data_IF_908954399146
#
_entry.id   IF_908954399146
#
_cell.length_a   1.000
_cell.length_b   1.000
_cell.length_c   1.000
_cell.angle_alpha   90.00
_cell.angle_beta   90.00
_cell.angle_gamma   90.00
#
_symmetry.space_group_name_H-M   'P 1'
#
loop_
_entity.id
_entity.type
_entity.pdbx_description
1 polymer ?
#
# COMPACT_ATOMS: atom_id res chain seq x y z
N UNK A 1 -95.53 38.81 -11.34
CA UNK A 1 -94.47 37.97 -12.33
C UNK A 1 -94.31 38.93 -13.30
N UNK A 2 -92.63 39.54 -12.81
CA UNK A 2 -92.62 40.48 -14.21
C UNK A 2 -91.90 39.49 -15.52
N UNK A 3 -92.70 39.99 -16.42
CA UNK A 3 -91.96 39.48 -17.95
C UNK A 3 -90.94 39.64 -18.32
N UNK A 4 -89.73 39.15 -17.77
CA UNK A 4 -88.91 39.60 -19.13
C UNK A 4 -88.61 39.73 -20.42
N UNK A 5 -88.65 40.90 -20.96
CA UNK A 5 -88.76 41.16 -21.76
C UNK A 5 -88.07 40.57 -23.00
N UNK A 6 -88.12 40.25 -24.28
CA UNK A 6 -86.90 39.51 -25.24
C UNK A 6 -85.59 39.93 -25.07
N UNK A 7 -85.91 41.66 -25.35
CA UNK A 7 -84.87 42.55 -25.52
C UNK A 7 -83.87 42.39 -24.40
N UNK A 8 -83.87 42.52 -22.82
CA UNK A 8 -83.48 42.44 -21.84
C UNK A 8 -82.55 40.97 -21.91
N UNK A 9 -83.16 39.69 -22.40
CA UNK A 9 -82.96 38.14 -22.44
C UNK A 9 -81.96 38.25 -23.51
N UNK A 10 -82.08 38.83 -24.52
CA UNK A 10 -81.03 39.00 -25.83
C UNK A 10 -79.56 40.11 -24.57
N UNK A 11 -79.92 41.26 -24.39
CA UNK A 11 -78.66 41.80 -24.04
C UNK A 11 -77.73 41.19 -22.67
N UNK A 12 -78.80 40.10 -21.67
CA UNK A 12 -78.20 38.94 -20.67
C UNK A 12 -77.49 38.01 -21.33
N UNK A 13 -77.81 37.32 -22.73
CA UNK A 13 -77.02 36.29 -23.76
C UNK A 13 -75.58 37.13 -23.66
N UNK A 14 -75.61 37.97 -24.25
CA UNK A 14 -74.68 38.76 -25.10
C UNK A 14 -73.82 39.10 -23.87
N UNK A 15 -73.60 39.98 -22.94
CA UNK A 15 -72.63 40.12 -21.70
C UNK A 15 -72.23 39.09 -20.88
N UNK A 16 -73.16 37.69 -20.64
CA UNK A 16 -73.48 36.44 -20.24
C UNK A 16 -71.94 35.61 -20.72
N UNK A 17 -71.95 35.53 -22.13
CA UNK A 17 -70.90 34.75 -22.75
C UNK A 17 -69.68 35.22 -23.06
N UNK A 18 -69.53 36.39 -22.87
CA UNK A 18 -68.09 36.89 -23.16
C UNK A 18 -67.45 37.35 -21.41
N UNK A 19 -68.46 37.41 -20.74
CA UNK A 19 -68.14 37.03 -18.80
C UNK A 19 -67.84 36.07 -18.35
N UNK A 20 -68.60 35.13 -18.92
CA UNK A 20 -67.75 33.65 -18.95
C UNK A 20 -66.41 33.03 -19.49
N UNK A 21 -66.58 33.35 -20.44
CA UNK A 21 -65.17 33.13 -21.11
C UNK A 21 -64.09 33.92 -20.69
N UNK A 22 -63.95 35.33 -20.12
CA UNK A 22 -63.18 35.53 -19.44
C UNK A 22 -62.73 35.15 -18.12
N UNK A 23 -64.11 34.80 -17.44
CA UNK A 23 -63.37 34.39 -15.92
C UNK A 23 -63.53 32.67 -16.25
N UNK A 24 -63.78 32.16 -16.96
CA UNK A 24 -63.00 30.48 -17.46
C UNK A 24 -61.40 31.01 -17.77
N UNK A 25 -61.67 31.76 -18.87
CA UNK A 25 -59.90 32.01 -18.78
C UNK A 25 -58.97 32.65 -17.88
N UNK A 26 -59.61 33.71 -16.40
CA UNK A 26 -58.69 33.36 -15.41
C UNK A 26 -58.49 31.99 -14.79
N UNK A 27 -60.25 31.73 -14.06
CA UNK A 27 -59.72 30.41 -13.90
C UNK A 27 -59.03 29.37 -14.36
N UNK A 28 -58.63 28.95 -15.80
CA UNK A 28 -57.64 28.59 -16.57
C UNK A 28 -56.35 28.57 -16.31
N UNK A 29 -56.51 30.32 -16.12
CA UNK A 29 -54.63 30.77 -15.84
C UNK A 29 -54.40 31.02 -14.66
N UNK A 30 -54.50 30.45 -13.78
CA UNK A 30 -54.75 30.39 -12.34
C UNK A 30 -54.10 28.89 -11.88
N UNK A 31 -54.44 27.69 -12.85
CA UNK A 31 -54.40 26.59 -12.86
C UNK A 31 -53.41 25.70 -13.17
N UNK A 32 -52.92 26.93 -13.94
CA UNK A 32 -51.91 26.42 -15.31
C UNK A 32 -50.21 26.36 -15.01
N UNK A 33 -49.91 26.99 -13.30
CA UNK A 33 -48.41 26.91 -13.17
C UNK A 33 -48.09 25.95 -12.14
N UNK A 34 -48.41 24.63 -12.46
CA UNK A 34 -47.52 23.52 -11.79
C UNK A 34 -46.88 22.71 -12.49
N UNK A 35 -45.93 23.21 -13.05
CA UNK A 35 -44.66 22.28 -13.07
C UNK A 35 -43.70 21.87 -12.48
N UNK A 36 -44.39 20.55 -11.93
CA UNK A 36 -43.10 20.07 -10.72
C UNK A 36 -42.57 19.21 -11.32
N UNK A 37 -41.34 19.76 -11.79
CA UNK A 37 -39.90 18.92 -11.95
C UNK A 37 -38.96 18.89 -10.30
N UNK A 38 -38.84 17.48 -10.15
CA UNK A 38 -37.95 17.56 -9.18
C UNK A 38 -36.44 16.82 -9.25
N UNK A 39 -35.68 17.15 -9.26
CA UNK A 39 -34.33 16.69 -9.66
C UNK A 39 -33.25 16.33 -8.59
N UNK A 40 -33.00 14.85 -8.20
CA UNK A 40 -32.10 14.47 -7.52
C UNK A 40 -30.81 14.37 -8.39
N UNK A 41 -29.72 14.66 -7.63
CA UNK A 41 -28.65 14.30 -8.39
C UNK A 41 -27.44 13.77 -7.26
N UNK A 42 -27.31 12.49 -7.68
CA UNK A 42 -25.81 12.02 -6.78
C UNK A 42 -24.32 12.94 -7.47
N UNK A 43 -23.51 13.37 -6.86
CA UNK A 43 -22.68 14.00 -7.17
C UNK A 43 -21.90 12.85 -7.83
N UNK A 44 -20.55 13.41 -8.68
CA UNK A 44 -19.79 12.92 -9.09
C UNK A 44 -19.03 12.05 -7.87
N UNK A 45 -19.13 10.47 -8.24
CA UNK A 45 -18.50 9.40 -7.25
C UNK A 45 -17.23 9.22 -7.62
N UNK A 46 -16.10 9.74 -6.64
CA UNK A 46 -15.01 9.43 -6.88
C UNK A 46 -14.19 8.19 -6.19
N UNK A 47 -13.60 7.84 -6.99
CA UNK A 47 -12.64 6.12 -6.19
C UNK A 47 -11.67 6.32 -6.28
N UNK A 48 -10.49 6.20 -5.32
CA UNK A 48 -9.14 6.24 -5.53
C UNK A 48 -8.89 4.98 -4.66
N UNK A 49 -7.60 4.43 -5.54
CA UNK A 49 -7.09 2.40 -5.15
C UNK A 49 -6.53 3.59 -4.30
N UNK A 50 -6.09 2.32 -2.98
CA UNK A 50 -4.96 2.67 -1.60
C UNK A 50 -4.09 2.05 -2.75
N UNK A 51 -3.07 2.46 -1.83
CA UNK A 51 -1.10 1.95 -2.59
C UNK A 51 -0.32 1.07 -1.78
N UNK A 52 -0.06 0.51 -1.93
CA UNK A 52 1.56 -0.59 -1.48
C UNK A 52 2.66 -0.47 -1.86
N UNK A 53 3.43 0.60 -0.89
CA UNK A 53 4.62 1.26 -1.52
C UNK A 53 5.66 0.82 -0.04
N UNK A 54 6.94 0.30 -0.71
CA UNK A 54 8.32 0.39 0.64
C UNK A 54 9.75 0.75 -0.63
N UNK A 55 9.89 1.61 -0.06
CA UNK A 55 11.53 2.14 -0.19
C UNK A 55 12.37 1.85 0.92
N UNK A 56 13.94 1.84 0.39
CA UNK A 56 14.76 1.73 1.57
C UNK A 56 15.69 2.62 1.67
N UNK A 57 17.08 2.40 2.01
CA UNK A 57 18.15 3.46 2.21
C UNK A 57 19.31 3.20 1.88
N UNK A 58 19.17 2.26 1.08
CA UNK A 58 20.40 1.68 0.18
C UNK A 58 21.02 2.28 -1.40
N UNK A 59 19.73 2.93 -1.56
CA UNK A 59 20.09 3.53 -3.11
C UNK A 59 20.37 2.74 -3.90
N UNK A 60 19.99 1.54 -4.06
CA UNK A 60 20.04 0.19 -4.70
C UNK A 60 21.90 -0.11 -4.76
N UNK A 61 22.06 -0.01 -3.40
CA UNK A 61 23.30 -0.45 -3.18
C UNK A 61 23.80 -1.86 -2.64
N UNK A 62 24.69 -3.09 -2.68
CA UNK A 62 24.74 -4.03 -2.10
C UNK A 62 25.08 -3.94 -1.14
N UNK A 63 24.10 -4.51 0.34
CA UNK A 63 24.49 -4.44 1.81
C UNK A 63 26.39 -4.86 2.13
N UNK A 64 26.61 -5.69 1.65
CA UNK A 64 27.97 -6.07 1.40
C UNK A 64 28.97 -6.26 0.27
N UNK A 65 29.71 -5.83 -0.08
CA UNK A 65 31.07 -6.29 -1.06
C UNK A 65 32.22 -6.46 -0.73
N UNK A 66 32.13 -7.75 0.36
CA UNK A 66 33.25 -8.31 1.30
C UNK A 66 33.83 -9.25 0.02
N UNK A 67 35.35 -8.69 0.11
CA UNK A 67 36.66 -9.73 -0.78
C UNK A 67 37.90 -9.91 0.32
N UNK A 68 38.72 -10.93 0.16
CA UNK A 68 39.72 -11.32 1.08
C UNK A 68 38.95 -12.07 2.29
N UNK A 69 37.78 -12.95 2.39
CA UNK A 69 37.03 -13.15 3.29
C UNK A 69 37.95 -14.68 3.81
N UNK A 70 38.70 -14.86 5.33
CA UNK A 70 39.10 -15.82 6.16
C UNK A 70 38.75 -16.54 7.10
N UNK A 71 38.53 -17.49 7.74
CA UNK A 71 37.82 -17.89 8.93
C UNK A 71 38.22 -17.00 10.11
N UNK A 72 37.07 -16.61 10.57
CA UNK A 72 37.08 -16.11 11.61
C UNK A 72 36.38 -14.28 11.10
N UNK A 73 36.42 -13.82 9.32
CA UNK A 73 35.97 -12.45 8.94
C UNK A 73 34.40 -12.37 9.45
N UNK A 74 33.91 -11.64 9.63
CA UNK A 74 32.45 -10.78 10.10
C UNK A 74 32.75 -9.54 9.55
N UNK A 75 31.30 -9.37 9.22
CA UNK A 75 30.76 -7.82 9.25
C UNK A 75 29.15 -8.23 9.33
N UNK A 76 28.87 -6.90 9.40
CA UNK A 76 27.75 -5.73 9.77
C UNK A 76 27.31 -5.08 9.07
N UNK A 77 26.07 -4.76 8.49
CA UNK A 77 25.42 -3.94 7.98
C UNK A 77 24.02 -3.72 8.52
N UNK A 78 23.22 -2.02 8.18
CA UNK A 78 21.65 -1.85 9.48
C UNK A 78 20.90 -1.31 7.31
N UNK A 79 20.14 -1.65 7.15
CA UNK A 79 19.22 -0.98 5.68
C UNK A 79 17.94 -0.47 6.74
N UNK A 80 17.34 0.62 6.43
CA UNK A 80 15.75 0.58 7.15
C UNK A 80 15.23 0.56 6.11
N UNK A 81 14.20 0.08 5.85
CA UNK A 81 12.75 0.19 5.31
C UNK A 81 11.84 0.56 5.48
N UNK A 82 11.12 1.43 4.98
CA UNK A 82 10.10 2.38 4.96
C UNK A 82 8.85 2.34 3.98
N UNK A 83 7.66 1.92 4.69
CA UNK A 83 6.97 1.87 3.77
C UNK A 83 5.78 3.66 3.84
N UNK A 84 5.79 3.65 3.33
CA UNK A 84 4.42 5.07 2.89
C UNK A 84 3.24 4.42 1.98
N UNK A 85 2.82 3.22 1.88
CA UNK A 85 1.62 2.78 1.21
C UNK A 85 0.20 3.24 2.06
N UNK A 86 -0.84 3.44 1.77
CA UNK A 86 -2.06 3.81 2.40
C UNK A 86 -2.71 2.56 2.61
N UNK A 87 -2.48 1.05 2.56
CA UNK A 87 -3.16 0.20 2.56
C UNK A 87 -2.06 -0.61 3.97
N UNK A 88 -2.65 -1.28 4.89
CA UNK A 88 -2.01 -2.59 5.61
C UNK A 88 -1.62 -3.59 4.81
N UNK A 89 -0.77 -3.57 4.94
CA UNK A 89 0.23 -4.81 4.75
C UNK A 89 0.97 -5.43 4.84
N UNK A 90 1.39 -6.51 4.57
CA UNK A 90 2.87 -7.78 5.26
C UNK A 90 3.94 -7.65 4.68
N UNK A 91 4.98 -7.25 5.47
CA UNK A 91 5.92 -7.27 4.72
C UNK A 91 7.43 -8.54 5.20
N UNK A 92 7.60 -9.03 3.89
CA UNK A 92 8.44 -10.44 3.97
C UNK A 92 9.72 -10.16 3.29
N UNK A 93 10.85 -10.76 3.76
CA UNK A 93 12.22 -10.77 3.31
C UNK A 93 12.41 -11.91 2.68
N UNK A 94 12.86 -12.02 1.78
CA UNK A 94 13.47 -13.33 0.65
C UNK A 94 14.61 -13.43 0.69
N UNK A 95 15.22 -13.82 0.18
CA UNK A 95 16.60 -14.09 -1.04
C UNK A 95 16.61 -14.21 -2.02
N UNK A 96 17.34 -13.30 -3.12
CA UNK A 96 17.52 -13.25 -4.86
C UNK A 96 18.87 -13.51 -5.11
N UNK A 97 18.64 -14.55 -6.53
CA UNK A 97 19.84 -14.58 -7.04
C UNK A 97 21.31 -15.41 -6.15
N UNK A 98 20.55 -16.53 -5.77
CA UNK A 98 21.82 -16.78 -4.78
C UNK A 98 22.99 -17.20 -5.83
N UNK A 99 24.05 -17.45 -5.54
CA UNK A 99 25.44 -17.98 -6.34
C UNK A 99 26.50 -18.25 -5.49
N UNK A 100 26.92 -19.64 -5.74
CA UNK A 100 28.31 -19.96 -5.08
C UNK A 100 29.34 -21.00 -5.80
N UNK A 101 30.48 -20.79 -5.20
CA UNK A 101 31.50 -21.75 -5.93
C UNK A 101 32.51 -22.02 -4.22
N UNK A 102 32.83 -23.48 -4.62
CA UNK A 102 33.76 -24.26 -3.48
C UNK A 102 32.77 -24.09 -1.98
N UNK A 103 31.02 -24.10 -2.01
CA UNK A 103 30.50 -24.36 -0.96
C UNK A 103 30.85 -23.36 -0.38
N UNK A 104 31.07 -22.01 -0.45
CA UNK A 104 31.14 -20.90 0.65
C UNK A 104 30.20 -20.52 1.29
N UNK A 105 28.89 -20.06 0.47
CA UNK A 105 27.65 -20.02 0.89
C UNK A 105 27.06 -20.75 1.89
N UNK A 106 27.63 -21.72 2.09
CA UNK A 106 27.10 -22.91 2.97
C UNK A 106 28.30 -22.60 4.32
N UNK A 107 29.61 -21.99 4.48
CA UNK A 107 29.88 -21.59 5.50
C UNK A 107 29.99 -20.23 5.83
N UNK A 108 29.15 -19.47 5.03
CA UNK A 108 29.19 -18.13 5.87
C UNK A 108 27.85 -17.88 6.59
N UNK A 109 27.61 -17.91 8.28
CA UNK A 109 26.66 -17.73 8.79
C UNK A 109 26.41 -16.27 8.89
N UNK A 110 24.68 -16.46 8.46
CA UNK A 110 24.19 -15.40 8.25
C UNK A 110 22.87 -15.24 9.23
N UNK A 111 22.83 -14.07 10.07
CA UNK A 111 21.88 -13.55 11.35
C UNK A 111 21.19 -12.31 10.52
N UNK A 112 19.88 -12.40 10.80
CA UNK A 112 19.13 -10.88 10.33
C UNK A 112 18.19 -10.79 11.17
N UNK A 113 18.42 -9.62 11.71
CA UNK A 113 17.41 -9.21 12.90
C UNK A 113 16.52 -8.10 12.32
N UNK A 114 15.27 -7.48 13.10
CA UNK A 114 14.87 -6.11 12.54
C UNK A 114 14.58 -5.77 14.15
N UNK A 115 14.18 -4.37 13.97
CA UNK A 115 14.51 -3.45 15.12
C UNK A 115 14.62 -1.99 15.23
N UNK A 116 14.61 -1.16 15.41
CA UNK A 116 15.28 0.41 15.34
C UNK A 116 16.50 0.67 15.76
N UNK A 117 16.66 1.98 15.24
CA UNK A 117 17.98 2.91 15.61
C UNK A 117 19.24 2.03 14.41
N UNK A 118 20.05 3.23 14.17
CA UNK A 118 21.40 1.96 12.84
C UNK A 118 20.33 3.09 11.75
N UNK A 119 21.08 2.55 10.60
CA UNK A 119 20.55 3.09 8.86
C UNK A 119 21.59 2.29 7.99
N UNK A 120 21.69 2.29 6.58
CA UNK A 120 22.40 1.96 5.79
C UNK A 120 23.80 2.31 5.96
N UNK A 121 24.73 1.35 5.66
CA UNK A 121 26.35 1.15 6.43
C UNK A 121 26.97 1.32 8.02
N UNK A 122 25.74 1.43 8.36
CA UNK A 122 25.51 1.59 10.40
C UNK A 122 24.97 0.92 11.06
N UNK A 123 25.55 0.42 11.79
CA UNK A 123 24.09 -0.45 13.06
C UNK A 123 24.40 -0.07 14.38
N UNK A 124 25.18 1.40 14.39
CA UNK A 124 25.24 1.99 15.68
C UNK A 124 23.98 2.28 16.35
N UNK A 125 23.55 2.60 17.84
CA UNK A 125 22.66 2.62 18.01
C UNK A 125 21.27 1.49 17.80
N UNK A 126 21.85 0.57 16.88
CA UNK A 126 20.42 -0.40 17.14
C UNK A 126 20.46 -1.57 17.84
N UNK A 127 18.85 -1.80 17.65
CA UNK A 127 18.19 -2.48 19.15
C UNK A 127 17.28 -3.48 18.38
N UNK A 128 17.61 -4.39 18.82
CA UNK A 128 16.96 -5.66 17.91
C UNK A 128 15.37 -5.69 18.78
N UNK A 129 14.46 -5.78 18.02
CA UNK A 129 12.59 -5.89 18.81
C UNK A 129 12.99 -6.95 19.96
N UNK A 130 11.72 -6.75 20.69
CA UNK A 130 11.92 -7.56 21.50
C UNK A 130 11.15 -9.02 21.13
N UNK A 131 10.21 -8.65 20.38
CA UNK A 131 9.44 -9.82 19.54
C UNK A 131 9.96 -9.85 18.17
N UNK A 132 9.90 -11.33 18.22
CA UNK A 132 10.39 -11.39 16.74
C UNK A 132 11.53 -10.71 16.03
N UNK A 133 12.97 -10.45 16.82
CA UNK A 133 13.62 -9.67 16.77
C UNK A 133 14.39 -10.35 15.61
N UNK A 134 14.59 -11.28 16.23
CA UNK A 134 15.90 -12.49 14.46
C UNK A 134 14.79 -13.04 14.16
N UNK A 135 14.89 -12.55 12.61
CA UNK A 135 14.35 -13.26 11.67
C UNK A 135 15.04 -14.68 10.96
N UNK A 136 16.28 -14.70 11.29
CA UNK A 136 16.94 -15.90 11.02
C UNK A 136 18.14 -15.89 11.45
N UNK A 137 18.75 -17.05 11.30
CA UNK A 137 20.00 -17.58 12.08
C UNK A 137 20.47 -18.96 11.25
N UNK A 138 21.02 -19.04 10.49
CA UNK A 138 21.81 -20.11 9.58
C UNK A 138 23.01 -20.01 8.79
N UNK A 139 22.86 -20.52 7.67
CA UNK A 139 23.59 -20.34 6.42
C UNK A 139 23.28 -19.37 5.31
N UNK A 140 23.90 -18.61 4.46
CA UNK A 140 23.81 -17.61 3.62
C UNK A 140 23.18 -19.11 2.55
N UNK A 141 23.48 -19.85 2.38
CA UNK A 141 22.81 -21.26 1.39
C UNK A 141 21.78 -21.62 1.51
N UNK A 142 21.45 -21.40 3.26
CA UNK A 142 20.11 -22.21 3.87
C UNK A 142 18.96 -21.26 3.34
N UNK A 143 19.52 -20.07 3.28
CA UNK A 143 18.27 -18.71 3.37
C UNK A 143 18.24 -18.99 2.01
N UNK A 144 19.29 -18.37 0.83
CA UNK A 144 19.02 -18.35 -0.46
C UNK A 144 18.05 -19.74 -1.38
N UNK A 145 18.42 -20.36 -0.72
CA UNK A 145 17.38 -21.82 -0.67
C UNK A 145 15.92 -21.62 -0.32
N UNK A 146 15.54 -21.56 1.31
CA UNK A 146 14.39 -21.84 1.68
C UNK A 146 13.33 -20.39 1.50
N UNK A 147 14.06 -19.57 1.49
CA UNK A 147 13.54 -18.18 1.70
C UNK A 147 13.54 -17.38 0.63
N UNK A 148 12.85 -17.83 -0.76
CA UNK A 148 12.80 -17.59 -2.18
C UNK A 148 11.74 -16.51 -2.79
N UNK A 149 10.95 -16.15 -1.86
CA UNK A 149 9.96 -15.23 -2.13
C UNK A 149 9.26 -14.90 -1.44
N UNK A 150 8.00 -13.93 -1.86
CA UNK A 150 7.33 -13.31 -0.34
C UNK A 150 6.47 -14.59 0.24
N UNK A 151 5.88 -15.88 -0.17
CA UNK A 151 5.11 -16.61 0.34
C UNK A 151 6.11 -17.71 1.61
N UNK A 152 7.58 -17.49 1.20
CA UNK A 152 8.40 -18.53 1.75
C UNK A 152 9.51 -17.47 2.63
N UNK A 153 9.15 -16.13 2.61
CA UNK A 153 10.03 -14.92 3.21
C UNK A 153 10.07 -14.76 4.49
N UNK A 154 10.68 -15.08 5.58
CA UNK A 154 11.00 -13.98 6.66
C UNK A 154 10.50 -12.99 7.30
N UNK A 155 9.80 -12.56 8.19
CA UNK A 155 9.48 -11.44 8.84
C UNK A 155 7.71 -11.69 8.68
N UNK A 156 7.60 -10.38 9.83
CA UNK A 156 6.26 -10.34 10.56
C UNK A 156 5.95 -8.78 10.15
N UNK A 157 6.94 -7.76 10.13
CA UNK A 157 6.24 -6.44 9.91
C UNK A 157 4.94 -6.12 8.72
N UNK A 158 3.98 -5.90 10.13
CA UNK A 158 2.52 -5.04 9.42
C UNK A 158 2.68 -3.78 9.27
N UNK A 159 2.74 -3.42 8.14
CA UNK A 159 2.43 -1.64 8.29
C UNK A 159 0.85 -1.80 8.24
N UNK A 160 0.47 -0.62 8.64
CA UNK A 160 -1.21 -0.45 9.03
C UNK A 160 -1.57 0.74 7.67
N UNK A 161 -0.63 1.50 7.44
CA UNK A 161 -0.94 1.98 5.95
C UNK A 161 -1.79 3.70 6.35
N UNK A 162 -1.47 3.67 7.69
CA UNK A 162 -2.35 5.06 8.02
C UNK A 162 -1.28 6.05 8.15
N UNK A 163 -0.40 5.94 8.19
CA UNK A 163 1.14 7.34 8.05
C UNK A 163 2.84 6.22 7.72
N UNK A 164 3.44 6.43 7.77
CA UNK A 164 4.86 6.67 7.30
C UNK A 164 5.48 5.57 8.30
N UNK A 165 5.92 4.62 8.26
CA UNK A 165 6.18 3.50 8.93
C UNK A 165 7.54 2.98 8.56
N UNK A 166 8.52 2.56 9.41
CA UNK A 166 9.63 2.05 9.19
C UNK A 166 10.83 0.90 10.11
N UNK A 167 10.51 0.35 9.56
CA UNK A 167 11.53 -1.04 10.23
C UNK A 167 13.24 -0.89 10.02
N UNK A 168 13.92 -1.12 10.64
CA UNK A 168 15.52 -1.14 10.66
C UNK A 168 15.54 -2.50 10.32
N UNK A 169 16.45 -3.23 9.98
CA UNK A 169 17.31 -4.51 9.54
C UNK A 169 18.94 -4.22 9.59
N UNK A 170 19.20 -5.52 10.65
CA UNK A 170 20.55 -5.61 10.67
C UNK A 170 20.62 -6.94 10.14
N UNK A 171 21.81 -7.00 9.24
CA UNK A 171 22.41 -8.08 8.70
C UNK A 171 23.87 -8.45 9.23
N UNK A 172 24.40 -9.18 8.97
CA UNK A 172 25.39 -9.72 10.17
C UNK A 172 25.75 -11.38 9.37
N UNK A 173 26.65 -10.94 8.40
CA UNK A 173 28.00 -12.25 8.29
C UNK A 173 28.85 -12.93 8.83
N UNK A 174 28.99 -14.23 8.88
CA UNK A 174 30.43 -14.71 9.88
C UNK A 174 30.88 -15.84 9.13
N UNK A 175 32.17 -16.01 8.36
CA UNK A 175 32.93 -17.12 8.44
C UNK A 175 33.31 -17.66 9.56
N UNK A 176 32.56 -19.23 10.18
CA UNK A 176 33.62 -19.43 11.34
C UNK A 176 34.65 -19.38 11.37
N UNK A 177 35.37 -19.86 12.40
CA UNK A 177 36.64 -20.37 12.71
C UNK A 177 36.89 -21.41 11.98
N UNK A 178 36.46 -22.48 12.30
CA UNK A 178 36.37 -23.96 11.55
C UNK A 178 35.92 -23.81 10.39
N UNK A 179 36.15 -22.53 9.63
CA UNK A 179 35.76 -23.01 8.21
C UNK A 179 36.45 -23.98 7.47
N UNK A 180 36.37 -25.01 6.45
CA UNK A 180 37.32 -25.58 5.88
C UNK A 180 38.36 -25.13 4.54
N UNK A 181 39.80 -25.53 4.84
CA UNK A 181 40.50 -25.09 3.60
C UNK A 181 39.81 -25.54 2.10
N UNK A 182 38.72 -26.26 2.18
CA UNK A 182 38.02 -26.41 0.76
C UNK A 182 37.26 -25.55 0.07
N UNK A 183 37.36 -24.49 1.05
CA UNK A 183 36.08 -22.97 0.63
C UNK A 183 36.99 -22.24 0.12
N UNK A 184 38.50 -22.63 0.16
CA UNK A 184 39.51 -21.19 -0.42
C UNK A 184 39.35 -21.02 -1.95
N UNK A 185 39.15 -19.72 -2.05
CA UNK A 185 39.02 -19.40 -3.37
C UNK A 185 37.63 -18.95 -4.12
N UNK A 186 36.46 -19.87 -3.08
CA UNK A 186 35.06 -19.73 -3.50
C UNK A 186 34.42 -18.59 -3.38
N UNK A 187 33.41 -18.20 -4.19
CA UNK A 187 32.66 -17.07 -4.20
C UNK A 187 31.80 -17.46 -3.64
N UNK A 188 30.88 -16.08 -3.31
CA UNK A 188 28.94 -16.18 -2.18
C UNK A 188 28.27 -15.33 -2.80
N UNK A 189 27.49 -15.17 -3.38
CA UNK A 189 26.52 -13.74 -3.72
C UNK A 189 24.71 -14.11 -3.76
N UNK A 190 24.39 -13.24 -2.77
CA UNK A 190 22.76 -13.27 -2.27
C UNK A 190 22.71 -11.96 -2.11
N UNK A 191 21.41 -11.67 -2.64
CA UNK A 191 20.42 -10.48 -3.14
C UNK A 191 19.22 -11.11 -1.94
N UNK A 192 18.84 -9.76 -1.29
CA UNK A 192 18.20 -9.66 -0.40
C UNK A 192 16.69 -8.64 -0.85
N UNK A 193 15.70 -9.06 -0.97
CA UNK A 193 14.89 -8.46 -1.45
C UNK A 193 13.83 -8.11 0.03
N UNK A 194 13.06 -6.77 0.12
CA UNK A 194 12.11 -6.75 1.25
C UNK A 194 10.40 -6.73 0.09
N UNK A 195 9.52 -7.45 0.15
CA UNK A 195 8.54 -7.07 -0.10
C UNK A 195 7.52 -7.03 0.49
N UNK A 196 6.66 -5.98 0.03
CA UNK A 196 4.82 -5.70 0.41
C UNK A 196 3.81 -6.05 -0.27
N UNK A 197 2.84 -6.97 0.20
CA UNK A 197 1.34 -7.09 -0.19
C UNK A 197 0.41 -7.06 0.85
N UNK A 198 -0.65 -6.09 0.27
CA UNK A 198 -2.03 -6.32 1.16
C UNK A 198 -2.51 -7.48 0.70
N UNK A 199 -3.30 -7.75 2.10
CA UNK A 199 -4.61 -8.28 1.63
C UNK A 199 -5.65 -8.28 1.45
#
# INVERSE_FOLDING_TARGET
MSRVTPRAARLAAWIAIPAALVASGVVVSTASYSAFSATTVNPTSNWTAGTVALSDDDNNTALFTATGLKPGSTGANCITVTSTGSLASTVKLYGTNPATTNNLASNINLTIEQGTGGGFGSCTGFTPATTSGTLYSGTVAAFGSASTNFATGVGTWAPTGSASESKVYRVTYTVPTAAPNTIQGGTASLGLTWEAQNS
#
